data_IF_478409982916
#
_entry.id   IF_478409982916
#
_cell.length_a   1.000
_cell.length_b   1.000
_cell.length_c   1.000
_cell.angle_alpha   90.00
_cell.angle_beta   90.00
_cell.angle_gamma   90.00
#
_symmetry.space_group_name_H-M   'P 1'
#
loop_
_entity.id
_entity.type
_entity.pdbx_description
1 polymer ?
#
# COMPACT_ATOMS: atom_id res chain seq x y z
N UNK A 1 20.81 22.71 6.25
CA UNK A 1 20.69 21.88 5.16
C UNK A 1 19.69 20.84 5.10
N UNK A 2 18.93 20.93 3.59
CA UNK A 2 17.35 21.07 3.33
C UNK A 2 18.04 19.08 3.00
N UNK A 3 17.25 18.32 3.40
CA UNK A 3 17.20 17.19 3.45
C UNK A 3 16.91 17.05 1.80
N UNK A 4 17.09 16.31 0.89
CA UNK A 4 16.39 15.78 -0.60
C UNK A 4 15.31 15.43 -0.40
N UNK A 5 14.40 16.13 -0.70
CA UNK A 5 12.99 15.55 -0.70
C UNK A 5 13.03 13.99 -1.45
N UNK A 6 12.93 12.86 -0.99
CA UNK A 6 12.44 11.67 -1.64
C UNK A 6 13.99 10.62 -0.89
N UNK A 7 14.40 11.08 -0.21
CA UNK A 7 14.94 10.15 0.66
C UNK A 7 14.59 8.86 1.60
N UNK A 8 13.47 9.34 2.15
CA UNK A 8 12.91 9.01 2.79
C UNK A 8 11.59 9.19 2.86
N UNK A 9 10.20 7.73 2.50
CA UNK A 9 9.15 8.10 2.56
C UNK A 9 8.44 9.31 1.70
N UNK A 10 8.95 9.01 0.59
CA UNK A 10 9.05 9.79 -0.71
C UNK A 10 8.17 11.34 -0.36
N UNK A 11 8.64 11.96 0.68
CA UNK A 11 7.85 13.08 0.57
C UNK A 11 6.64 12.68 1.62
N UNK A 12 6.16 12.19 2.36
CA UNK A 12 5.17 11.74 3.28
C UNK A 12 6.10 12.04 4.67
N UNK A 13 5.16 12.90 5.62
CA UNK A 13 5.95 13.10 6.69
C UNK A 13 5.54 11.71 7.51
N UNK A 14 6.52 11.16 8.62
CA UNK A 14 6.65 9.93 9.09
C UNK A 14 5.20 9.85 10.18
N UNK A 15 4.98 10.69 10.74
CA UNK A 15 3.57 10.39 11.95
C UNK A 15 2.43 10.03 10.61
N UNK A 16 1.82 10.80 9.68
CA UNK A 16 1.19 11.01 8.95
C UNK A 16 1.26 9.92 7.93
N UNK A 17 2.09 9.06 7.94
CA UNK A 17 2.59 8.31 7.22
C UNK A 17 2.45 6.48 8.11
N UNK A 18 2.83 6.79 9.41
CA UNK A 18 1.83 5.90 10.65
C UNK A 18 0.76 5.49 10.81
N UNK A 19 -0.17 6.85 10.62
CA UNK A 19 -1.40 7.03 11.45
C UNK A 19 -2.26 6.00 10.21
N UNK A 20 -1.77 6.39 8.50
CA UNK A 20 -2.29 6.13 7.16
C UNK A 20 -2.32 4.18 7.44
N UNK A 21 -0.96 4.00 8.07
CA UNK A 21 -0.79 2.55 7.75
C UNK A 21 -1.62 1.23 8.92
N UNK A 22 -1.67 2.50 10.08
CA UNK A 22 -2.80 1.75 11.28
C UNK A 22 -4.35 1.80 10.81
N UNK A 23 -4.59 2.75 10.04
CA UNK A 23 -5.77 3.48 9.42
C UNK A 23 -6.12 1.69 8.50
N UNK A 24 -5.39 1.25 7.64
CA UNK A 24 -5.10 0.34 6.76
C UNK A 24 -5.07 -1.01 7.46
N UNK A 25 -4.31 -0.96 8.54
CA UNK A 25 -4.41 -2.18 8.96
C UNK A 25 -5.89 -3.13 9.81
N UNK A 26 -6.96 -1.95 9.62
CA UNK A 26 -7.69 -2.53 9.70
C UNK A 26 -8.97 -3.35 8.31
N UNK A 27 -8.32 -2.70 7.94
CA UNK A 27 -8.78 -3.41 6.36
C UNK A 27 -8.02 -4.76 5.83
N UNK A 28 -7.32 -5.34 6.83
CA UNK A 28 -6.60 -6.42 6.46
C UNK A 28 -7.37 -7.47 6.50
N UNK A 29 -7.65 -8.56 5.42
CA UNK A 29 -8.46 -9.85 5.88
C UNK A 29 -7.66 -10.40 6.91
N UNK A 30 -9.21 -11.37 7.40
CA UNK A 30 -8.13 -12.20 8.53
C UNK A 30 -7.50 -13.25 7.75
N UNK A 31 -5.86 -13.69 8.09
CA UNK A 31 -5.23 -14.81 7.43
C UNK A 31 -4.14 -13.87 6.35
N UNK A 32 -4.54 -12.62 6.18
CA UNK A 32 -3.89 -11.77 5.22
C UNK A 32 -2.73 -11.33 5.95
N UNK A 33 -1.50 -11.17 5.07
CA UNK A 33 -0.45 -9.79 5.75
C UNK A 33 -0.77 -8.78 4.82
N UNK A 34 -0.16 -7.29 5.85
CA UNK A 34 -0.43 -6.06 4.93
C UNK A 34 0.39 -5.89 3.70
N UNK A 35 1.72 -6.79 3.46
CA UNK A 35 2.10 -6.97 2.41
C UNK A 35 1.57 -7.54 1.13
N UNK A 36 0.90 -8.66 1.33
CA UNK A 36 0.14 -9.39 0.54
C UNK A 36 -1.60 -8.60 0.14
N UNK A 37 -1.59 -7.63 1.27
CA UNK A 37 -2.84 -6.97 1.03
C UNK A 37 -2.68 -5.74 0.54
N UNK A 38 -1.40 -5.26 0.16
CA UNK A 38 -1.31 -4.43 -0.87
C UNK A 38 -0.75 -4.57 -1.84
N UNK A 39 -0.41 -5.69 -2.53
CA UNK A 39 -0.14 -6.08 -3.60
C UNK A 39 -1.06 -6.75 -4.33
N UNK A 40 -2.01 -7.15 -3.49
CA UNK A 40 -3.37 -7.32 -3.68
C UNK A 40 -4.32 -6.31 -4.40
N UNK A 41 -4.26 -5.11 -3.57
CA UNK A 41 -4.69 -4.02 -4.30
C UNK A 41 -3.69 -3.19 -5.61
N UNK A 42 -3.15 -3.56 -5.59
CA UNK A 42 -2.39 -3.11 -6.91
C UNK A 42 -2.34 -4.15 -7.64
N UNK A 43 -2.95 -5.38 -7.54
CA UNK A 43 -3.59 -5.94 -8.78
C UNK A 43 -5.33 -6.04 -9.10
N UNK A 44 -5.61 -5.18 -8.20
CA UNK A 44 -7.20 -5.16 -8.47
C UNK A 44 -7.53 -3.73 -9.70
N UNK A 45 -6.67 -2.81 -10.09
CA UNK A 45 -6.37 -2.05 -11.23
C UNK A 45 -6.15 -2.45 -12.28
N UNK A 46 -7.15 -2.99 -13.62
CA UNK A 46 -7.70 -2.93 -15.20
C UNK A 46 -6.01 -2.81 -15.93
N UNK A 47 -5.36 -1.41 -15.44
CA UNK A 47 -3.99 -1.31 -16.03
C UNK A 47 -3.40 -1.78 -15.73
N UNK A 48 -3.00 -2.38 -14.47
CA UNK A 48 -2.08 -3.44 -13.91
C UNK A 48 -1.58 -4.43 -14.56
N UNK A 49 -1.17 -5.25 -15.08
CA UNK A 49 -0.83 -6.48 -15.96
C UNK A 49 0.06 -7.12 -14.34
N UNK A 50 0.64 -6.71 -14.28
CA UNK A 50 1.60 -7.67 -12.69
C UNK A 50 2.22 -6.61 -12.28
N UNK A 51 2.88 -7.00 -10.89
CA UNK A 51 3.47 -6.41 -9.81
C UNK A 51 4.94 -7.14 -9.88
N UNK A 52 5.91 -6.31 -9.41
CA UNK A 52 7.21 -6.53 -9.02
C UNK A 52 7.10 -5.80 -7.89
N UNK A 53 7.44 -7.02 -6.75
CA UNK A 53 7.61 -6.85 -5.71
C UNK A 53 8.68 -7.49 -5.16
N UNK A 54 9.38 -6.66 -4.30
CA UNK A 54 10.99 -7.26 -3.79
C UNK A 54 10.82 -8.00 -2.64
N UNK A 55 11.88 -8.91 -2.35
CA UNK A 55 11.74 -9.58 -1.41
C UNK A 55 13.60 -9.80 -0.84
N UNK A 56 13.30 -10.08 0.16
CA UNK A 56 14.91 -10.27 1.20
C UNK A 56 15.26 -11.97 1.81
N UNK A 57 14.11 -12.64 1.62
CA UNK A 57 14.09 -14.23 1.88
C UNK A 57 12.90 -14.52 1.24
N UNK A 58 13.04 -15.99 1.37
CA UNK A 58 12.51 -16.88 0.43
C UNK A 58 10.51 -16.81 1.08
N UNK A 59 10.30 -16.55 2.67
CA UNK A 59 8.88 -16.40 2.88
C UNK A 59 8.24 -14.91 2.46
N UNK A 60 9.30 -13.98 2.32
CA UNK A 60 8.64 -13.06 1.05
C UNK A 60 8.33 -13.17 0.18
N UNK A 61 8.91 -14.11 -0.81
CA UNK A 61 8.55 -14.55 -1.89
C UNK A 61 7.40 -14.80 -2.04
N UNK A 62 7.36 -16.27 -1.30
CA UNK A 62 5.36 -17.30 -0.89
C UNK A 62 4.77 -15.86 -0.77
N UNK A 63 4.81 -14.82 0.22
CA UNK A 63 4.07 -14.47 0.42
C UNK A 63 3.56 -13.34 -0.55
N UNK A 64 4.14 -12.94 -1.41
CA UNK A 64 4.31 -11.55 -2.34
C UNK A 64 3.22 -12.86 -3.65
N UNK A 65 4.11 -13.44 -3.90
CA UNK A 65 3.30 -14.59 -4.60
C UNK A 65 1.69 -15.16 -4.64
N UNK A 66 1.44 -15.33 -3.50
CA UNK A 66 -0.02 -16.03 -2.30
C UNK A 66 -0.89 -14.74 -2.85
N UNK A 67 -0.61 -13.34 -2.64
CA UNK A 67 -1.29 -11.99 -2.67
C UNK A 67 -1.88 -12.08 -4.11
N UNK A 68 -1.66 -12.57 -5.02
CA UNK A 68 -2.39 -12.91 -6.25
C UNK A 68 -3.43 -13.60 -6.15
N UNK A 69 -4.03 -14.72 -5.00
CA UNK A 69 -4.87 -16.14 -5.17
C UNK A 69 -5.84 -15.37 -3.90
N UNK A 70 -5.73 -14.05 -3.14
CA UNK A 70 -6.56 -13.46 -2.34
C UNK A 70 -7.86 -13.49 -3.36
N UNK A 71 -8.97 -13.43 -2.36
CA UNK A 71 -9.93 -13.27 -2.89
C UNK A 71 -10.22 -11.28 -3.25
N UNK A 72 -10.83 -10.75 -4.28
CA UNK A 72 -10.70 -9.44 -4.55
C UNK A 72 -11.21 -9.00 -3.21
N UNK A 73 -10.52 -7.58 -3.41
CA UNK A 73 -10.69 -6.95 -2.84
C UNK A 73 -12.55 -6.03 -2.76
N UNK A 74 -13.38 -6.05 -1.92
CA UNK A 74 -14.83 -5.38 -2.17
C UNK A 74 -14.70 -3.45 -2.65
N UNK A 75 -15.46 -3.06 -3.40
CA UNK A 75 -15.29 -1.35 -3.70
C UNK A 75 -15.61 -1.23 -2.63
N UNK A 76 -15.65 -1.35 -1.69
CA UNK A 76 -15.73 -0.35 -0.04
C UNK A 76 -14.75 -0.61 0.64
N UNK A 77 -14.05 -1.97 0.63
CA UNK A 77 -12.32 -1.43 0.96
C UNK A 77 -11.37 -0.76 -0.56
N UNK A 78 -11.68 -0.63 -1.31
CA UNK A 78 -11.04 -0.21 -2.02
C UNK A 78 -10.76 1.41 -1.78
N UNK A 79 -12.51 1.96 -1.76
CA UNK A 79 -12.78 2.92 -1.43
C UNK A 79 -12.07 3.63 -0.37
N UNK A 80 -12.49 3.05 0.99
CA UNK A 80 -11.81 3.22 2.21
C UNK A 80 -10.24 3.21 2.15
N UNK A 81 -9.67 2.73 1.27
CA UNK A 81 -7.95 3.12 1.32
C UNK A 81 -7.47 4.25 0.37
N UNK A 82 -8.59 4.22 -0.72
CA UNK A 82 -8.46 6.32 -1.14
C UNK A 82 -8.95 6.90 0.15
N UNK A 83 -9.69 7.15 0.80
CA UNK A 83 -9.91 7.65 1.87
C UNK A 83 -8.60 7.90 2.67
N UNK A 84 -8.24 6.79 2.88
CA UNK A 84 -6.81 6.79 3.76
C UNK A 84 -5.81 7.76 3.17
N UNK A 85 -6.07 7.36 1.76
CA UNK A 85 -4.69 8.16 0.84
C UNK A 85 -4.96 10.02 1.16
N UNK A 86 -6.57 10.45 0.94
CA UNK A 86 -6.81 11.79 0.59
C UNK A 86 -6.70 12.46 1.91
N UNK A 87 -6.93 11.65 3.35
CA UNK A 87 -7.01 12.03 4.78
C UNK A 87 -5.55 12.64 4.80
N UNK A 88 -4.96 11.51 4.33
CA UNK A 88 -3.57 11.68 5.57
C UNK A 88 -2.35 12.63 4.46
N UNK A 89 -2.60 11.73 3.33
CA UNK A 89 -0.89 12.07 2.33
C UNK A 89 -1.40 12.74 1.04
N UNK A 90 -2.71 12.79 0.73
CA UNK A 90 -2.86 13.99 -0.86
C UNK A 90 -2.15 14.93 -1.06
N UNK A 91 -2.38 15.81 0.51
CA UNK A 91 -2.21 17.06 0.49
C UNK A 91 -0.56 17.49 0.74
N UNK A 92 0.09 16.28 0.78
CA UNK A 92 1.52 16.10 0.54
C UNK A 92 2.26 16.19 -0.49
N UNK A 93 1.94 14.81 -1.36
CA UNK A 93 2.28 14.30 -2.52
C UNK A 93 1.81 14.33 -3.47
N UNK A 94 0.48 14.03 -3.66
CA UNK A 94 -0.41 14.66 -5.16
C UNK A 94 0.27 15.21 -5.85
N UNK A 95 0.70 16.26 -5.78
CA UNK A 95 0.88 17.46 -7.05
C UNK A 95 2.36 17.08 -7.67
N UNK A 96 3.11 16.02 -7.26
CA UNK A 96 4.56 15.79 -7.09
C UNK A 96 4.15 14.70 -8.61
N UNK A 97 2.98 14.57 -9.18
CA UNK A 97 2.82 13.70 -9.86
C UNK A 97 1.69 13.87 -10.77
#
# INVERSE_FOLDING_TARGET
MVEPEGETFSGVDYEAGLNAVEELRTLVPEGATMAQFAVRWILMFPEVSSTIAGAKNQQQITDNVQAASLPPLSNEMMQRVREVYDKYLRAQIHDRW
#
